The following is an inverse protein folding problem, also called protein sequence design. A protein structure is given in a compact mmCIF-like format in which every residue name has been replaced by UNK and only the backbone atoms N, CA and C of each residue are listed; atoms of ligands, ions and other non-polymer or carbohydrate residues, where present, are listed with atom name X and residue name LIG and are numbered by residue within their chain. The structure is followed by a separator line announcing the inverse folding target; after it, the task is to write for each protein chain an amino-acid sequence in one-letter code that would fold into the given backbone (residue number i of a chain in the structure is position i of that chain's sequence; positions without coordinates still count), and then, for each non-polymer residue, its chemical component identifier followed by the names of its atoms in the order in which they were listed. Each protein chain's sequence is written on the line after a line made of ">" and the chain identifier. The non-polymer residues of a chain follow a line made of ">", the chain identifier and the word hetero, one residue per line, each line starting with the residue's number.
data_IF_851634303799
#
_entry.id   IF_851634303799
#
_cell.length_a   1.000
_cell.length_b   1.000
_cell.length_c   1.000
_cell.angle_alpha   90.00
_cell.angle_beta   90.00
_cell.angle_gamma   90.00
#
_symmetry.space_group_name_H-M   'P 1'
#
loop_
_entity.id
_entity.type
_entity.pdbx_description
1 polymer ?
#
# COMPACT_ATOMS: atom_id res chain seq x y z
N UNK A 1 -4.71 11.02 -0.87
CA UNK A 1 -3.83 11.10 -1.55
C UNK A 1 -2.63 10.25 -2.06
N UNK A 2 -3.28 10.18 -3.72
CA UNK A 2 -2.55 8.79 -4.30
C UNK A 2 -1.23 8.69 -4.20
N UNK A 3 -0.37 7.55 -4.13
CA UNK A 3 0.37 6.78 -3.81
C UNK A 3 1.15 6.88 -5.26
N UNK A 4 2.57 8.19 -5.72
CA UNK A 4 3.38 7.51 -6.20
C UNK A 4 4.55 6.74 -5.99
N UNK A 5 4.50 5.64 -6.75
CA UNK A 5 4.92 4.46 -6.88
C UNK A 5 6.48 4.91 -7.18
N UNK A 6 7.71 4.90 -6.84
CA UNK A 6 8.87 5.31 -7.34
C UNK A 6 9.33 4.94 -8.16
N UNK A 7 9.69 5.40 -9.39
CA UNK A 7 10.28 5.45 -10.49
C UNK A 7 11.87 5.80 -10.34
N UNK A 8 12.55 4.39 -10.09
CA UNK A 8 13.69 4.06 -10.29
C UNK A 8 14.31 2.88 -9.77
N UNK A 9 14.86 2.09 -10.62
CA UNK A 9 15.95 0.89 -10.46
C UNK A 9 15.48 -0.51 -11.25
N UNK A 10 15.42 -0.11 -12.59
CA UNK A 10 15.65 -1.11 -13.55
C UNK A 10 16.38 -0.60 -14.76
N UNK A 11 17.65 -0.22 -15.13
CA UNK A 11 18.69 -0.22 -15.72
C UNK A 11 19.66 -0.80 -15.53
N UNK A 12 20.45 -2.14 -15.57
CA UNK A 12 21.76 -2.59 -15.91
C UNK A 12 21.46 -3.83 -16.88
N UNK A 13 22.35 -3.54 -18.09
CA UNK A 13 23.53 -4.14 -18.57
C UNK A 13 23.01 -5.82 -19.25
N UNK A 14 22.59 -5.85 -20.28
CA UNK A 14 22.74 -7.41 -21.23
C UNK A 14 23.58 -6.93 -22.03
N UNK A 15 25.21 -6.91 -22.20
CA UNK A 15 26.16 -7.11 -23.34
C UNK A 15 25.28 -8.49 -24.36
N UNK A 16 25.80 -8.30 -25.56
CA UNK A 16 25.08 -9.13 -26.89
C UNK A 16 26.82 -10.03 -27.01
N UNK A 17 26.80 -11.54 -26.87
CA UNK A 17 27.61 -11.61 -27.25
C UNK A 17 27.97 -12.36 -28.60
N UNK A 18 29.10 -11.86 -29.02
CA UNK A 18 29.71 -11.92 -30.36
C UNK A 18 29.45 -13.26 -31.01
N UNK A 19 29.09 -13.81 -32.40
CA UNK A 19 28.99 -14.94 -32.90
C UNK A 19 29.13 -14.50 -34.29
N UNK A 20 29.99 -14.94 -35.30
CA UNK A 20 31.09 -14.73 -36.24
C UNK A 20 30.01 -15.07 -37.60
N UNK A 21 30.19 -14.18 -38.51
CA UNK A 21 29.60 -14.62 -39.91
C UNK A 21 30.51 -15.63 -40.71
N UNK A 22 29.62 -16.39 -41.51
CA UNK A 22 29.92 -16.98 -42.61
C UNK A 22 29.05 -18.15 -42.58
N UNK A 23 28.25 -18.05 -44.17
CA UNK A 23 28.59 -18.48 -45.21
C UNK A 23 27.37 -17.72 -46.27
N UNK A 24 27.68 -17.19 -47.36
CA UNK A 24 26.84 -17.21 -48.59
C UNK A 24 26.41 -18.23 -49.09
N UNK A 25 24.85 -18.15 -49.38
CA UNK A 25 24.51 -19.14 -50.53
C UNK A 25 23.52 -17.74 -51.45
N UNK A 26 24.27 -17.83 -52.61
CA UNK A 26 23.63 -17.07 -53.48
C UNK A 26 21.97 -17.11 -54.36
N UNK A 27 20.81 -16.83 -53.88
CA UNK A 27 19.90 -17.17 -54.20
C UNK A 27 19.24 -15.87 -54.95
N UNK A 28 18.91 -15.72 -56.39
CA UNK A 28 18.66 -14.48 -57.29
C UNK A 28 17.29 -13.97 -56.40
N UNK A 29 17.44 -12.62 -56.01
CA UNK A 29 16.30 -12.25 -55.03
C UNK A 29 15.72 -10.96 -56.43
N UNK A 30 15.38 -10.74 -57.27
CA UNK A 30 14.43 -9.73 -58.09
C UNK A 30 14.78 -8.65 -56.54
N UNK A 31 15.50 -7.58 -56.66
CA UNK A 31 15.56 -6.27 -55.71
C UNK A 31 14.03 -5.76 -56.03
N UNK A 32 12.97 -6.31 -55.66
CA UNK A 32 11.62 -5.45 -55.05
C UNK A 32 12.04 -4.32 -54.82
N UNK A 33 12.09 -2.73 -55.16
CA UNK A 33 11.57 -1.61 -54.50
C UNK A 33 10.50 -1.71 -53.21
N UNK A 34 11.06 -1.38 -52.21
CA UNK A 34 10.32 -1.40 -51.12
C UNK A 34 9.25 -0.21 -51.58
N UNK A 35 7.95 -1.33 -51.54
CA UNK A 35 6.55 -0.89 -51.48
C UNK A 35 6.55 0.12 -50.27
N UNK A 36 5.92 1.51 -50.43
CA UNK A 36 5.39 2.38 -49.30
C UNK A 36 3.57 2.49 -49.35
N UNK A 37 3.12 2.27 -48.69
CA UNK A 37 1.81 3.38 -48.77
C UNK A 37 1.61 4.32 -49.53
N UNK A 38 0.89 5.29 -50.70
CA UNK A 38 0.82 5.99 -51.00
C UNK A 38 1.54 5.94 -51.97
N UNK A 39 2.23 5.09 -52.63
CA UNK A 39 2.75 5.59 -54.06
C UNK A 39 1.62 5.10 -54.75
N UNK A 40 0.98 6.05 -55.16
CA UNK A 40 0.35 6.23 -56.85
C UNK A 40 0.52 5.63 -58.01
N UNK A 41 1.58 5.90 -58.67
CA UNK A 41 2.42 4.98 -59.49
C UNK A 41 2.45 3.27 -59.50
N UNK A 42 2.32 2.65 -58.29
CA UNK A 42 2.59 1.46 -58.04
C UNK A 42 1.48 0.66 -57.68
N UNK A 43 1.05 0.95 -57.06
CA UNK A 43 -0.21 1.03 -56.00
C UNK A 43 -1.67 0.35 -57.32
N UNK A 44 -2.30 -0.54 -56.85
CA UNK A 44 -3.52 -1.45 -57.67
C UNK A 44 -4.93 -0.96 -57.25
N UNK A 45 -4.79 -1.27 -55.44
CA UNK A 45 -5.83 -0.67 -55.26
C UNK A 45 -6.15 0.42 -54.16
N UNK A 46 -7.44 1.14 -54.36
CA UNK A 46 -7.40 2.40 -53.32
C UNK A 46 -8.43 2.38 -52.06
N UNK A 47 -8.03 2.53 -51.14
CA UNK A 47 -8.68 2.27 -49.43
C UNK A 47 -9.45 3.41 -49.76
N UNK A 48 -10.70 3.56 -49.32
CA UNK A 48 -11.18 4.92 -49.28
C UNK A 48 -12.03 4.91 -47.00
N UNK A 49 -11.25 5.62 -46.70
CA UNK A 49 -11.51 5.69 -45.20
C UNK A 49 -12.64 6.96 -44.98
N UNK A 50 -14.38 6.39 -44.75
CA UNK A 50 -15.34 6.95 -44.86
C UNK A 50 -15.67 7.34 -43.62
N UNK A 51 -16.10 8.26 -42.87
CA UNK A 51 -16.98 8.90 -41.29
C UNK A 51 -17.73 9.33 -41.86
N UNK A 52 -19.02 8.89 -40.79
CA UNK A 52 -20.63 9.56 -41.01
C UNK A 52 -20.48 11.25 -41.14
N UNK A 53 -19.71 11.94 -40.91
CA UNK A 53 -19.00 13.20 -40.47
C UNK A 53 -18.36 13.95 -42.10
N UNK A 54 -18.87 13.00 -42.71
CA UNK A 54 -18.54 13.25 -44.63
C UNK A 54 -16.75 13.55 -44.90
N UNK A 55 -16.05 12.91 -44.18
CA UNK A 55 -14.65 12.55 -44.37
C UNK A 55 -14.39 11.87 -45.13
N UNK A 56 -13.46 11.58 -46.26
CA UNK A 56 -13.48 10.96 -47.15
C UNK A 56 -11.80 10.71 -47.90
N UNK A 57 -11.08 10.30 -46.98
CA UNK A 57 -9.83 10.12 -47.09
C UNK A 57 -9.43 8.62 -48.02
N UNK A 58 -8.36 8.99 -49.08
CA UNK A 58 -8.22 7.57 -50.14
C UNK A 58 -6.82 7.78 -49.56
N UNK A 59 -6.78 6.85 -49.48
CA UNK A 59 -4.87 5.67 -49.48
C UNK A 59 -4.66 4.86 -50.41
N UNK A 60 -3.45 5.22 -51.22
CA UNK A 60 -3.13 4.52 -52.77
C UNK A 60 -2.61 2.98 -51.90
N UNK A 61 -3.21 1.68 -51.88
CA UNK A 61 -2.19 0.68 -51.75
C UNK A 61 -1.77 -0.65 -52.18
N UNK A 62 -1.45 -1.69 -52.37
CA UNK A 62 -1.01 -2.81 -52.92
C UNK A 62 -1.80 -3.69 -52.88
N UNK A 63 -2.35 -4.24 -52.91
CA UNK A 63 -3.52 -5.04 -53.12
C UNK A 63 -2.63 -6.60 -52.68
N UNK A 64 -0.99 -7.30 -53.10
CA UNK A 64 -0.49 -8.64 -52.76
C UNK A 64 -0.02 -8.47 -50.83
N UNK A 65 0.30 -6.92 -50.40
CA UNK A 65 0.51 -6.71 -49.29
C UNK A 65 -0.95 -6.53 -48.15
N UNK A 66 -1.98 -6.49 -48.36
CA UNK A 66 -2.91 -5.95 -47.56
C UNK A 66 -3.89 -7.00 -47.61
N UNK A 67 -3.90 -8.17 -48.36
CA UNK A 67 -4.52 -9.24 -48.60
C UNK A 67 -3.87 -10.23 -47.44
N UNK A 68 -2.66 -10.48 -47.72
CA UNK A 68 -1.78 -11.13 -47.45
C UNK A 68 -1.90 -10.77 -45.65
N UNK A 69 -2.09 -9.49 -45.16
CA UNK A 69 -1.95 -9.08 -43.89
C UNK A 69 -3.29 -9.05 -43.10
N UNK A 70 -4.34 -8.82 -44.34
CA UNK A 70 -5.95 -8.47 -44.05
C UNK A 70 -6.85 -9.42 -44.15
N UNK A 71 -7.41 -10.32 -43.18
CA UNK A 71 -8.35 -11.26 -43.86
C UNK A 71 -9.81 -10.09 -44.38
N UNK A 72 -10.25 -8.69 -43.79
CA UNK A 72 -11.13 -8.23 -44.15
C UNK A 72 -10.55 -7.90 -45.70
N UNK A 73 -9.72 -7.33 -46.08
CA UNK A 73 -9.18 -6.70 -47.63
C UNK A 73 -9.22 -8.42 -48.72
N UNK A 74 -9.00 -8.92 -47.81
CA UNK A 74 -8.65 -10.58 -48.54
C UNK A 74 -10.32 -10.99 -48.93
N UNK A 75 -11.18 -10.57 -48.47
CA UNK A 75 -12.40 -10.80 -48.59
C UNK A 75 -13.11 -10.40 -49.73
N UNK A 76 -12.93 -8.54 -49.22
CA UNK A 76 -13.24 -7.48 -50.19
C UNK A 76 -12.67 -7.14 -51.55
N UNK A 77 -11.62 -7.92 -51.58
CA UNK A 77 -10.83 -7.81 -52.67
C UNK A 77 -11.21 -9.52 -53.59
N UNK A 78 -11.71 -10.24 -53.53
CA UNK A 78 -11.78 -11.40 -54.02
C UNK A 78 -12.44 -11.60 -55.40
N UNK A 79 -12.49 -12.21 -56.06
CA UNK A 79 -13.38 -12.25 -57.50
C UNK A 79 -14.93 -12.71 -56.76
N UNK A 80 -15.45 -13.00 -55.47
CA UNK A 80 -16.46 -13.15 -55.09
C UNK A 80 -17.33 -11.59 -54.83
N UNK A 81 -17.00 -10.71 -54.46
CA UNK A 81 -17.27 -9.60 -54.10
C UNK A 81 -17.03 -8.35 -55.54
N UNK A 82 -18.29 -7.90 -55.04
CA UNK A 82 -18.91 -6.72 -56.53
C UNK A 82 -17.64 -5.38 -56.15
N UNK A 83 -16.56 -5.30 -56.48
CA UNK A 83 -15.36 -4.60 -56.44
C UNK A 83 -15.95 -3.21 -57.10
N UNK A 84 -15.89 -1.88 -56.61
CA UNK A 84 -16.17 -1.07 -57.48
C UNK A 84 -14.61 -0.70 -57.98
N UNK A 85 -14.39 -0.51 -59.55
CA UNK A 85 -13.40 0.28 -59.97
C UNK A 85 -13.48 1.77 -60.16
N UNK A 86 -12.76 2.50 -59.91
CA UNK A 86 -12.45 3.48 -60.20
C UNK A 86 -11.64 4.10 -61.44
N UNK A 87 -11.74 5.28 -61.41
CA UNK A 87 -10.69 5.98 -62.25
C UNK A 87 -9.32 5.62 -62.43
N UNK A 88 -8.93 4.74 -63.48
CA UNK A 88 -7.57 4.25 -63.85
C UNK A 88 -7.90 2.64 -63.76
N UNK A 89 -8.75 1.91 -63.72
CA UNK A 89 -9.28 0.47 -63.12
C UNK A 89 -8.76 0.09 -62.32
N UNK A 90 -8.51 0.81 -60.99
CA UNK A 90 -8.10 0.02 -59.81
C UNK A 90 -9.47 -0.05 -59.11
N UNK A 91 -9.38 -1.21 -58.35
CA UNK A 91 -9.97 -2.07 -57.00
C UNK A 91 -10.05 -0.84 -56.03
N UNK A 92 -10.96 -0.14 -56.14
CA UNK A 92 -11.90 0.36 -54.43
C UNK A 92 -12.33 -0.40 -53.22
N UNK A 93 -11.47 0.08 -52.39
CA UNK A 93 -12.28 -0.66 -50.84
C UNK A 93 -12.75 0.64 -49.95
N UNK A 94 -13.91 0.70 -49.81
CA UNK A 94 -14.69 1.18 -49.20
C UNK A 94 -14.88 1.01 -47.25
N UNK A 95 -13.94 1.52 -46.56
CA UNK A 95 -14.19 1.28 -45.02
C UNK A 95 -14.44 2.05 -44.28
N UNK A 96 -15.70 2.19 -43.39
CA UNK A 96 -16.39 3.13 -42.67
C UNK A 96 -15.85 3.09 -41.30
N UNK A 97 -15.81 3.95 -40.75
CA UNK A 97 -15.05 4.26 -39.34
C UNK A 97 -16.00 5.63 -38.64
N UNK A 98 -16.09 5.55 -37.51
CA UNK A 98 -16.09 6.81 -36.74
C UNK A 98 -15.36 7.70 -36.74
N UNK A 99 -15.55 9.09 -36.48
CA UNK A 99 -14.46 10.04 -36.34
C UNK A 99 -13.58 10.07 -35.67
N UNK A 100 -14.25 9.24 -33.70
CA UNK A 100 -12.75 9.22 -32.96
C UNK A 100 -11.81 7.78 -33.33
N UNK A 101 -12.14 6.83 -34.33
CA UNK A 101 -11.36 5.78 -34.60
C UNK A 101 -10.48 6.23 -36.08
N UNK A 102 -10.25 7.35 -36.66
CA UNK A 102 -9.83 7.39 -37.51
C UNK A 102 -8.29 7.37 -38.05
N UNK A 103 -7.85 8.02 -37.03
CA UNK A 103 -6.21 7.79 -36.85
C UNK A 103 -5.79 6.34 -36.16
N UNK A 104 -6.52 5.61 -36.33
CA UNK A 104 -6.67 4.41 -35.78
C UNK A 104 -6.10 3.68 -36.93
N UNK A 105 -7.39 3.39 -37.88
CA UNK A 105 -7.76 3.68 -38.97
C UNK A 105 -6.46 3.90 -39.96
N UNK A 106 -6.13 4.86 -39.75
CA UNK A 106 -5.02 5.26 -41.17
C UNK A 106 -3.53 4.54 -40.52
N UNK A 107 -3.41 4.43 -39.07
CA UNK A 107 -2.37 3.76 -38.40
C UNK A 107 -2.12 2.31 -38.84
N UNK A 108 -3.34 1.56 -38.27
CA UNK A 108 -3.25 0.05 -39.14
C UNK A 108 -2.99 -0.09 -40.30
N UNK A 109 -3.53 0.63 -41.25
CA UNK A 109 -3.16 0.91 -42.51
C UNK A 109 -1.58 1.08 -42.74
N UNK A 110 -1.05 1.93 -42.29
CA UNK A 110 0.37 1.95 -42.45
C UNK A 110 1.27 1.19 -41.71
N UNK A 111 0.57 0.06 -40.54
CA UNK A 111 1.44 -0.69 -40.12
C UNK A 111 1.52 -2.45 -41.00
N UNK A 112 0.28 -2.11 -42.01
CA UNK A 112 0.58 -3.15 -42.04
C UNK A 112 1.68 -3.31 -44.02
N UNK A 113 2.12 -2.08 -43.92
CA UNK A 113 3.33 -1.68 -45.13
C UNK A 113 4.28 -2.28 -44.21
N UNK A 114 4.57 -2.03 -42.75
CA UNK A 114 6.02 -2.19 -42.23
C UNK A 114 6.33 -3.94 -41.65
N UNK A 115 7.61 -3.97 -42.31
CA UNK A 115 7.91 -5.31 -42.16
C UNK A 115 8.24 -5.88 -40.79
N UNK A 116 8.51 -5.15 -39.63
CA UNK A 116 8.58 -5.60 -38.24
C UNK A 116 8.31 -4.46 -37.22
N UNK A 117 6.84 -4.88 -36.74
CA UNK A 117 6.16 -3.35 -36.10
C UNK A 117 6.99 -3.73 -34.60
N UNK A 118 8.35 -3.16 -35.00
CA UNK A 118 9.04 -2.54 -33.57
C UNK A 118 7.71 -2.00 -32.40
N UNK A 119 8.24 -2.39 -31.19
CA UNK A 119 7.26 -1.70 -30.17
C UNK A 119 7.15 -0.35 -29.61
N UNK A 120 7.55 0.55 -29.89
CA UNK A 120 7.96 1.68 -29.33
C UNK A 120 7.49 2.87 -30.06
N UNK A 121 7.74 3.44 -31.40
CA UNK A 121 7.09 4.85 -31.71
C UNK A 121 5.81 4.34 -32.27
N UNK A 122 4.94 2.82 -32.67
CA UNK A 122 3.59 3.26 -33.24
C UNK A 122 2.48 3.39 -32.20
N UNK A 123 3.08 2.71 -31.32
CA UNK A 123 1.79 2.79 -30.04
C UNK A 123 1.20 3.93 -29.07
N UNK A 124 2.12 5.21 -29.08
CA UNK A 124 2.11 6.16 -28.26
C UNK A 124 1.15 5.94 -27.63
N UNK A 125 1.07 5.14 -26.47
CA UNK A 125 0.24 4.59 -25.31
C UNK A 125 -0.38 4.10 -25.00
N UNK A 126 -0.84 3.28 -24.11
CA UNK A 126 -2.51 2.42 -23.96
C UNK A 126 -3.46 2.83 -24.59
N UNK A 127 -4.39 4.03 -24.29
CA UNK A 127 -5.29 4.35 -25.13
C UNK A 127 -5.17 3.90 -26.85
N UNK A 128 -3.85 4.46 -26.95
CA UNK A 128 -4.03 4.38 -28.88
C UNK A 128 -3.72 3.46 -28.98
N UNK A 129 -3.23 2.37 -28.42
CA UNK A 129 -2.64 1.01 -28.98
C UNK A 129 -3.95 -0.19 -28.63
N UNK A 130 -4.89 0.26 -27.98
CA UNK A 130 -6.25 -0.10 -27.44
C UNK A 130 -7.18 0.06 -28.65
N UNK A 131 -7.09 1.71 -29.02
CA UNK A 131 -7.86 1.86 -30.35
C UNK A 131 -7.11 0.89 -31.38
N UNK A 132 -5.67 1.10 -31.81
CA UNK A 132 -5.65 0.19 -32.91
C UNK A 132 -6.20 -1.41 -32.53
N UNK A 133 -5.80 -1.83 -31.77
CA UNK A 133 -6.14 -2.90 -31.32
C UNK A 133 -7.95 -3.14 -32.31
N UNK A 134 -8.55 -2.31 -31.10
CA UNK A 134 -10.15 -2.60 -31.81
C UNK A 134 -10.03 -2.57 -33.47
N UNK A 135 -9.61 -1.87 -34.20
CA UNK A 135 -9.52 -1.81 -35.83
C UNK A 135 -8.82 -3.13 -36.51
N UNK A 136 -7.60 -3.38 -35.74
CA UNK A 136 -7.04 -4.33 -36.16
C UNK A 136 -7.82 -5.75 -36.17
N UNK A 137 -8.41 -6.22 -34.78
CA UNK A 137 -9.54 -7.20 -35.05
C UNK A 137 -10.52 -6.86 -35.80
N UNK A 138 -11.22 -5.96 -36.13
CA UNK A 138 -12.85 -5.77 -36.86
C UNK A 138 -11.37 -5.88 -38.54
N UNK A 139 -10.85 -5.58 -38.83
CA UNK A 139 -10.03 -5.87 -39.78
C UNK A 139 -9.09 -7.47 -40.05
N UNK A 140 -9.65 -8.08 -39.01
CA UNK A 140 -8.68 -9.62 -39.65
C UNK A 140 -7.12 -9.68 -39.14
N UNK A 141 -6.36 -8.62 -38.73
CA UNK A 141 -4.71 -8.15 -38.70
C UNK A 141 -4.00 -8.92 -37.89
N UNK A 142 -3.98 -10.52 -37.92
CA UNK A 142 -3.40 -10.82 -36.89
C UNK A 142 -2.11 -10.41 -35.91
N UNK A 143 -0.82 -10.11 -37.10
CA UNK A 143 0.70 -10.14 -37.01
C UNK A 143 0.39 -8.57 -36.12
N UNK A 144 -0.74 -7.16 -36.21
CA UNK A 144 -0.90 -5.83 -35.65
C UNK A 144 -1.77 -6.41 -34.01
N UNK A 145 -2.55 -7.51 -34.26
CA UNK A 145 -3.52 -7.55 -32.86
C UNK A 145 -2.24 -8.22 -32.20
N UNK A 146 -1.58 -9.07 -32.46
CA UNK A 146 -0.28 -9.53 -31.74
C UNK A 146 1.11 -8.37 -31.23
N UNK A 147 0.93 -7.84 -31.72
CA UNK A 147 2.15 -6.58 -32.04
C UNK A 147 1.04 -5.73 -30.68
N UNK A 148 -0.16 -5.34 -30.25
CA UNK A 148 -0.84 -4.97 -29.91
C UNK A 148 -1.11 -4.98 -28.28
N UNK A 149 -1.21 -6.54 -28.00
CA UNK A 149 -1.32 -7.22 -27.27
C UNK A 149 -0.34 -7.54 -26.77
N UNK A 150 1.19 -7.55 -26.97
CA UNK A 150 2.57 -7.28 -26.69
C UNK A 150 2.67 -6.26 -25.93
N UNK A 151 2.64 -5.34 -26.98
CA UNK A 151 2.37 -3.72 -26.31
C UNK A 151 1.87 -3.34 -25.14
N UNK A 152 0.51 -3.97 -24.83
CA UNK A 152 -0.49 -3.78 -23.85
C UNK A 152 0.03 -4.78 -22.48
N UNK A 153 0.67 -5.50 -22.50
CA UNK A 153 0.77 -6.92 -21.83
C UNK A 153 2.75 -6.29 -21.09
N UNK A 154 3.17 -5.13 -21.91
CA UNK A 154 4.70 -4.70 -21.77
C UNK A 154 4.65 -3.74 -20.63
N UNK A 155 3.46 -2.67 -21.34
CA UNK A 155 3.06 -1.70 -20.30
C UNK A 155 2.26 -1.50 -18.90
N UNK A 156 3.08 -0.73 -17.85
CA UNK A 156 2.08 -0.26 -16.87
C UNK A 156 0.86 0.38 -17.54
N UNK A 157 -0.37 0.45 -16.74
CA UNK A 157 -1.59 1.32 -16.70
C UNK A 157 -2.03 2.19 -15.46
N UNK A 158 -2.81 2.99 -16.00
CA UNK A 158 -3.11 3.87 -15.12
C UNK A 158 -4.75 3.49 -15.32
N UNK A 159 -5.24 3.68 -13.67
CA UNK A 159 -6.65 2.92 -13.22
C UNK A 159 -7.80 3.20 -14.13
N UNK A 160 -7.90 4.82 -15.02
CA UNK A 160 -8.73 4.83 -16.05
C UNK A 160 -8.40 4.03 -17.17
N UNK A 161 -7.29 3.61 -17.56
CA UNK A 161 -7.46 2.52 -19.04
C UNK A 161 -7.22 1.15 -18.71
N UNK A 162 -7.14 0.66 -16.85
CA UNK A 162 -7.58 -0.62 -16.60
C UNK A 162 -9.33 -0.66 -16.81
N UNK A 163 -10.15 0.93 -16.30
CA UNK A 163 -11.63 0.30 -16.74
C UNK A 163 -11.47 0.26 -18.49
N UNK A 164 -10.97 0.85 -18.68
CA UNK A 164 -11.36 0.90 -20.65
C UNK A 164 -10.67 -0.28 -21.32
N UNK A 165 -9.89 -1.01 -20.42
CA UNK A 165 -9.36 -2.44 -20.94
C UNK A 165 -10.48 -3.18 -20.33
N UNK A 166 -10.97 -3.35 -18.97
CA UNK A 166 -11.97 -4.20 -18.85
C UNK A 166 -13.37 -4.17 -19.75
N UNK A 167 -13.60 -3.06 -19.45
CA UNK A 167 -14.81 -2.75 -20.53
C UNK A 167 -14.31 -3.47 -22.02
N UNK A 168 -13.32 -2.99 -22.58
CA UNK A 168 -13.58 -3.24 -24.31
C UNK A 168 -12.49 -5.09 -24.63
N UNK A 169 -11.94 -5.32 -23.97
CA UNK A 169 -10.91 -6.63 -23.92
C UNK A 169 -11.93 -7.92 -24.19
N UNK A 170 -13.21 -8.14 -23.19
CA UNK A 170 -14.11 -9.33 -23.19
C UNK A 170 -14.83 -9.59 -24.66
N UNK A 171 -15.04 -8.00 -25.51
CA UNK A 171 -15.95 -8.06 -26.48
C UNK A 171 -14.81 -8.27 -27.99
N UNK A 172 -13.39 -8.52 -27.65
CA UNK A 172 -12.53 -8.35 -28.84
C UNK A 172 -12.26 -10.02 -29.43
N UNK A 173 -12.54 -11.10 -28.55
CA UNK A 173 -12.18 -12.52 -28.84
C UNK A 173 -11.24 -12.91 -27.90
N UNK A 174 -11.32 -14.18 -28.01
CA UNK A 174 -10.16 -14.85 -27.37
C UNK A 174 -8.69 -14.63 -27.50
N UNK A 175 -8.25 -14.22 -29.09
CA UNK A 175 -6.65 -13.78 -28.98
C UNK A 175 -6.18 -13.03 -28.25
N UNK A 176 -6.86 -11.85 -27.00
CA UNK A 176 -6.25 -10.95 -26.93
C UNK A 176 -6.77 -11.01 -25.24
N UNK A 177 -7.36 -11.55 -25.03
CA UNK A 177 -7.73 -12.20 -23.28
C UNK A 177 -6.33 -12.42 -22.47
N UNK A 178 -5.06 -12.82 -22.91
CA UNK A 178 -3.44 -12.66 -22.28
C UNK A 178 -3.46 -11.23 -21.55
N UNK A 179 -4.21 -9.95 -21.92
CA UNK A 179 -4.06 -8.88 -21.79
C UNK A 179 -5.18 -8.77 -20.15
N UNK A 180 -5.82 -8.99 -20.02
CA UNK A 180 -6.26 -9.23 -18.98
C UNK A 180 -6.02 -10.11 -17.68
N UNK A 181 -5.24 -10.73 -17.68
CA UNK A 181 -4.18 -11.80 -16.87
C UNK A 181 -3.69 -11.03 -15.78
N UNK A 182 -3.19 -9.45 -15.64
CA UNK A 182 -3.14 -9.20 -14.97
C UNK A 182 -4.37 -8.71 -14.08
N UNK A 183 -5.11 -8.37 -14.07
CA UNK A 183 -6.70 -8.28 -13.52
C UNK A 183 -7.61 -9.29 -13.01
N UNK A 184 -6.67 -10.83 -12.77
CA UNK A 184 -7.78 -11.49 -12.54
C UNK A 184 -7.54 -11.52 -10.90
N UNK A 185 -8.20 -11.97 -10.10
CA UNK A 185 -8.00 -11.90 -8.21
C UNK A 185 -6.78 -12.67 -8.20
N UNK A 186 -6.06 -12.36 -7.50
CA UNK A 186 -5.43 -13.51 -7.01
C UNK A 186 -5.87 -14.72 -5.68
N UNK A 187 -5.18 -15.94 -6.19
CA UNK A 187 -5.50 -16.94 -5.16
C UNK A 187 -5.47 -16.66 -3.85
N UNK A 188 -6.66 -16.74 -3.60
CA UNK A 188 -5.98 -16.25 -1.80
C UNK A 188 -5.19 -17.17 -1.02
N UNK A 189 -5.04 -18.56 -1.25
CA UNK A 189 -4.13 -19.14 -1.08
C UNK A 189 -2.38 -18.42 -0.88
N UNK A 190 -2.02 -17.64 -2.33
CA UNK A 190 -0.86 -17.39 -2.63
C UNK A 190 -0.68 -15.66 -1.48
N UNK A 191 -2.10 -14.86 -1.42
CA UNK A 191 -2.39 -14.37 -0.87
C UNK A 191 -1.85 -14.13 0.87
N UNK A 192 -2.43 -15.36 0.98
CA UNK A 192 -1.75 -15.56 2.93
C UNK A 192 -0.59 -15.98 3.03
N UNK A 193 0.20 -17.10 1.67
CA UNK A 193 1.67 -17.08 1.83
C UNK A 193 2.79 -15.44 1.92
N UNK A 194 1.99 -14.89 1.22
CA UNK A 194 3.14 -13.40 1.06
C UNK A 194 2.63 -12.96 2.56
N UNK A 195 1.82 -12.66 3.21
CA UNK A 195 1.44 -12.24 4.02
C UNK A 195 2.41 -12.94 5.26
N UNK A 196 2.06 -13.91 5.70
CA UNK A 196 2.83 -14.41 6.33
C UNK A 196 4.54 -14.31 6.27
N UNK A 197 5.08 -14.31 5.14
CA UNK A 197 5.98 -14.62 4.98
C UNK A 197 6.85 -13.05 4.92
N UNK A 198 5.87 -11.67 4.97
CA UNK A 198 5.41 -10.17 4.64
C UNK A 198 5.60 -9.90 6.68
N UNK A 199 4.64 -11.13 7.27
CA UNK A 199 4.72 -10.66 8.69
C UNK A 199 6.37 -11.16 9.39
N UNK A 200 6.80 -12.29 8.71
CA UNK A 200 8.04 -12.90 9.12
C UNK A 200 9.16 -11.83 9.18
N UNK A 201 9.20 -11.08 7.97
CA UNK A 201 10.03 -10.23 7.71
C UNK A 201 10.11 -8.77 8.22
N UNK A 202 8.59 -8.29 8.41
CA UNK A 202 8.57 -7.25 9.53
C UNK A 202 8.73 -7.56 10.89
N UNK A 203 8.80 -8.72 11.10
CA UNK A 203 9.07 -9.16 12.93
C UNK A 203 10.60 -9.16 13.07
N UNK A 204 11.28 -9.65 12.05
CA UNK A 204 12.63 -9.57 11.75
C UNK A 204 13.41 -8.31 11.86
N UNK A 205 15.10 -8.92 12.29
CA UNK A 205 15.94 -7.52 12.26
C UNK A 205 16.45 -7.80 11.26
N UNK A 206 16.44 -7.58 9.93
CA UNK A 206 17.34 -7.32 8.75
C UNK A 206 18.26 -5.80 8.79
N UNK A 207 19.45 -6.20 8.30
CA UNK A 207 20.39 -5.29 8.52
C UNK A 207 20.04 -3.37 7.83
N UNK A 208 20.58 -2.17 8.19
CA UNK A 208 20.12 -1.12 7.88
C UNK A 208 19.67 -1.03 6.56
N UNK A 209 20.56 -1.39 5.62
CA UNK A 209 20.11 -0.92 4.36
C UNK A 209 18.92 -1.57 3.86
N UNK A 210 18.04 -2.18 4.32
CA UNK A 210 16.82 -2.90 4.04
C UNK A 210 15.53 -2.30 5.48
N UNK A 211 15.80 -1.24 5.86
CA UNK A 211 15.12 -0.61 6.71
C UNK A 211 13.66 -0.12 5.77
N UNK A 212 13.98 0.32 5.09
CA UNK A 212 12.93 1.29 3.64
C UNK A 212 11.75 -0.11 3.76
N UNK A 213 12.34 -0.73 3.06
CA UNK A 213 11.81 -2.34 2.91
C UNK A 213 10.72 -2.59 3.57
N UNK A 214 11.28 -3.05 4.79
CA UNK A 214 10.74 -3.24 6.21
C UNK A 214 9.45 -2.58 6.81
N UNK A 215 9.71 -0.78 6.56
CA UNK A 215 8.90 0.08 6.89
C UNK A 215 7.41 -0.01 5.61
N UNK A 216 7.91 0.10 4.59
CA UNK A 216 6.81 -0.28 3.33
C UNK A 216 6.34 -1.75 3.21
N UNK A 217 6.78 -2.57 4.16
CA UNK A 217 6.35 -4.39 4.24
C UNK A 217 5.09 -4.32 5.39
N UNK A 218 5.52 -3.36 6.55
CA UNK A 218 4.89 -2.95 7.39
C UNK A 218 3.54 -2.18 7.18
N UNK A 219 3.54 -1.37 6.46
CA UNK A 219 2.50 -0.26 5.83
C UNK A 219 1.72 -1.27 4.53
N UNK A 220 1.77 -2.00 4.22
CA UNK A 220 1.11 -2.84 3.04
C UNK A 220 0.32 -4.20 3.92
N UNK A 221 1.38 -4.19 5.13
CA UNK A 221 0.63 -5.71 5.76
C UNK A 221 -0.97 -4.50 6.59
N UNK A 222 -0.46 -3.71 7.00
CA UNK A 222 -2.02 -2.90 7.49
C UNK A 222 -2.87 -2.66 6.51
N UNK A 223 -2.59 -2.24 5.03
CA UNK A 223 -3.41 -2.13 3.84
C UNK A 223 -3.90 -3.53 3.88
N UNK A 224 -3.06 -4.38 4.31
CA UNK A 224 -4.17 -5.70 3.32
C UNK A 224 -5.01 -5.96 4.40
N UNK A 225 -5.60 -5.66 5.69
CA UNK A 225 -6.00 -6.08 6.65
C UNK A 225 -7.36 -5.07 6.39
N UNK A 226 -7.07 -3.94 6.31
CA UNK A 226 -8.04 -2.77 6.07
C UNK A 226 -9.15 -2.93 5.21
N UNK A 227 -10.29 -2.11 6.03
CA UNK A 227 -11.58 -2.50 5.50
C UNK A 227 -11.85 -1.20 4.91
N UNK A 228 -12.04 -0.83 3.88
CA UNK A 228 -12.41 0.76 3.40
C UNK A 228 -13.30 0.60 2.76
N UNK A 229 -12.89 1.47 0.96
CA UNK A 229 -14.42 1.35 -0.24
C UNK A 229 -14.36 -0.40 -0.12
N UNK A 230 -13.25 -1.02 -0.32
CA UNK A 230 -13.15 -2.17 -0.78
C UNK A 230 -13.10 -3.21 0.27
N UNK A 231 -13.60 -4.62 0.15
CA UNK A 231 -13.55 -5.70 1.39
C UNK A 231 -11.80 -6.09 1.39
N UNK A 232 -11.32 -6.10 2.66
CA UNK A 232 -9.91 -6.65 3.04
C UNK A 232 -9.30 -7.39 2.10
N UNK A 233 -8.23 -7.29 1.84
CA UNK A 233 -7.20 -8.32 0.62
C UNK A 233 -7.12 -9.84 1.13
N UNK A 234 -6.99 -9.62 2.64
CA UNK A 234 -7.24 -10.90 3.73
C UNK A 234 -7.77 -11.23 4.68
N UNK A 235 -8.74 -11.92 4.92
CA UNK A 235 -9.41 -11.93 6.35
C UNK A 235 -8.29 -12.95 6.78
N UNK A 236 -7.90 -12.83 8.14
CA UNK A 236 -7.38 -13.19 9.51
C UNK A 236 -8.17 -14.22 9.82
N UNK A 237 -7.73 -15.71 9.58
CA UNK A 237 -8.36 -16.92 10.16
C UNK A 237 -7.05 -17.38 11.36
N UNK A 238 -7.53 -17.95 12.64
CA UNK A 238 -7.20 -18.13 13.46
C UNK A 238 -6.01 -18.67 13.54
N UNK A 239 -5.32 -19.53 12.16
CA UNK A 239 -4.40 -19.70 12.01
C UNK A 239 -3.43 -18.91 11.37
N UNK A 240 -3.51 -18.03 10.87
CA UNK A 240 -3.07 -16.93 10.72
C UNK A 240 -2.78 -15.62 11.77
N UNK A 241 -3.85 -15.74 12.60
CA UNK A 241 -3.72 -15.15 14.19
C UNK A 241 -2.35 -15.50 14.64
N UNK A 242 -2.49 -16.90 15.21
CA UNK A 242 -2.03 -17.88 15.73
C UNK A 242 -0.32 -17.99 15.26
N UNK A 243 0.28 -17.66 13.48
CA UNK A 243 1.19 -17.09 13.60
C UNK A 243 1.96 -15.73 13.86
N UNK A 244 1.04 -14.74 13.63
CA UNK A 244 1.39 -13.52 13.90
C UNK A 244 1.83 -13.36 14.71
N UNK A 245 0.93 -14.02 16.27
CA UNK A 245 0.97 -14.50 17.37
C UNK A 245 2.18 -14.82 17.92
N UNK A 246 3.15 -15.88 17.26
CA UNK A 246 4.07 -16.25 17.58
C UNK A 246 5.21 -15.24 17.12
N UNK A 247 5.08 -14.66 15.97
CA UNK A 247 6.40 -13.72 15.65
C UNK A 247 6.13 -12.56 16.66
N UNK A 248 4.63 -11.89 17.44
CA UNK A 248 5.02 -10.66 17.69
C UNK A 248 5.55 -11.14 18.91
N UNK A 249 4.99 -12.73 19.60
CA UNK A 249 5.97 -13.77 21.04
C UNK A 249 7.27 -13.36 20.84
N UNK A 250 7.95 -13.81 19.69
CA UNK A 250 9.48 -13.65 19.77
C UNK A 250 9.98 -12.09 19.65
N UNK A 251 9.02 -11.01 19.00
CA UNK A 251 9.47 -9.68 19.31
C UNK A 251 9.83 -9.01 20.55
N UNK A 252 8.28 -9.41 21.60
CA UNK A 252 8.58 -9.31 23.01
C UNK A 252 9.73 -10.03 23.72
N UNK A 253 10.08 -10.93 23.24
CA UNK A 253 11.25 -11.71 24.10
C UNK A 253 12.49 -11.47 23.49
N UNK A 254 13.11 -10.26 22.30
CA UNK A 254 13.81 -9.98 21.98
C UNK A 254 14.33 -8.92 23.19
N UNK A 255 12.77 -8.07 22.91
CA UNK A 255 12.61 -6.74 24.12
C UNK A 255 12.88 -6.90 25.26
N UNK A 256 13.14 -8.12 25.87
CA UNK A 256 12.93 -8.05 27.46
C UNK A 256 14.15 -8.81 27.24
N UNK A 257 14.91 -9.50 26.34
CA UNK A 257 16.45 -9.84 27.11
C UNK A 257 17.20 -8.45 26.49
N UNK A 258 16.93 -7.46 25.63
CA UNK A 258 17.27 -6.14 26.06
C UNK A 258 17.24 -5.13 26.75
N UNK A 259 16.12 -5.48 27.51
CA UNK A 259 15.49 -5.07 28.75
C UNK A 259 15.98 -5.05 30.21
N UNK A 260 16.89 -6.41 30.20
CA UNK A 260 17.61 -7.09 31.19
C UNK A 260 18.83 -6.86 31.38
N UNK A 261 19.69 -6.18 30.78
CA UNK A 261 20.93 -5.21 30.98
C UNK A 261 20.73 -4.01 31.57
N UNK A 262 19.81 -3.09 31.34
CA UNK A 262 18.86 -1.86 31.88
C UNK A 262 18.65 -2.00 33.24
N UNK A 263 18.36 -3.62 33.73
CA UNK A 263 17.88 -3.48 35.19
C UNK A 263 18.69 -4.10 35.86
N UNK A 264 19.84 -3.86 35.49
CA UNK A 264 21.24 -4.59 36.53
C UNK A 264 21.79 -3.03 37.08
N UNK A 265 22.71 -3.43 38.16
CA UNK A 265 23.24 -1.99 38.68
C UNK A 265 24.22 -1.75 37.58
N UNK A 266 24.65 -0.69 37.60
CA UNK A 266 25.92 -0.64 36.10
C UNK A 266 27.40 -0.91 36.72
N UNK A 267 28.05 -2.08 35.81
CA UNK A 267 28.60 -2.52 35.65
C UNK A 267 28.89 -1.42 35.25
N UNK A 268 30.57 -0.47 35.12
CA UNK A 268 31.33 0.82 34.21
C UNK A 268 31.60 0.32 33.29
N UNK A 269 30.24 1.09 32.50
CA UNK A 269 29.79 0.56 30.97
C UNK A 269 28.41 1.14 30.38
N UNK A 270 28.58 2.35 29.64
CA UNK A 270 27.56 2.52 29.27
C UNK A 270 26.87 2.26 28.43
N UNK A 271 25.67 1.94 28.42
CA UNK A 271 24.92 1.08 27.31
C UNK A 271 25.71 1.17 25.56
N UNK A 272 26.18 0.39 24.95
CA UNK A 272 26.42 0.55 23.42
C UNK A 272 25.30 1.27 22.38
N UNK A 273 25.73 2.49 21.94
CA UNK A 273 25.15 3.05 21.37
C UNK A 273 24.28 2.32 20.24
N UNK A 274 24.77 1.07 19.88
CA UNK A 274 23.95 0.05 19.17
C UNK A 274 23.23 -0.32 19.80
N UNK A 275 23.30 -0.72 20.92
CA UNK A 275 21.82 -1.45 21.92
C UNK A 275 21.06 -0.72 22.21
N UNK A 276 20.96 0.60 22.65
CA UNK A 276 19.86 1.35 22.44
C UNK A 276 19.03 1.70 20.90
N UNK A 277 19.62 1.95 20.00
CA UNK A 277 19.41 1.70 18.72
C UNK A 277 18.67 0.64 18.00
N UNK A 278 19.22 -0.65 18.26
CA UNK A 278 18.24 -1.95 18.42
C UNK A 278 17.06 -2.15 19.42
N UNK A 279 17.09 -1.46 20.60
CA UNK A 279 15.90 -1.63 21.76
C UNK A 279 14.90 -0.32 20.85
N UNK A 280 15.04 0.68 20.39
CA UNK A 280 13.98 1.52 19.86
C UNK A 280 13.74 1.38 18.57
N UNK A 281 14.44 0.42 17.57
CA UNK A 281 14.14 -0.45 16.25
C UNK A 281 12.80 -1.52 16.92
N UNK A 282 13.26 -1.95 17.64
CA UNK A 282 11.93 -3.15 18.10
C UNK A 282 11.04 -2.41 18.79
N UNK A 283 11.27 -1.24 19.70
CA UNK A 283 10.33 -0.71 19.89
C UNK A 283 9.12 -0.22 19.11
N UNK A 284 10.22 0.13 18.04
CA UNK A 284 8.84 0.71 16.79
C UNK A 284 8.52 -0.54 16.02
N UNK A 285 9.23 -1.43 15.52
CA UNK A 285 8.09 -2.78 15.83
C UNK A 285 7.03 -3.09 16.28
N UNK A 286 7.03 -3.05 17.91
CA UNK A 286 5.88 -3.54 18.48
C UNK A 286 4.78 -2.68 18.62
N UNK A 287 5.28 -1.54 18.51
CA UNK A 287 4.16 -0.23 18.82
C UNK A 287 3.33 -0.48 16.62
N UNK A 288 4.10 -0.75 15.85
CA UNK A 288 3.59 -1.19 14.63
C UNK A 288 2.82 -3.07 15.01
N UNK A 289 3.40 -3.68 15.63
CA UNK A 289 2.54 -5.04 15.72
C UNK A 289 1.46 -4.89 16.98
N UNK A 290 1.15 -3.42 17.34
CA UNK A 290 -0.02 -3.24 18.27
C UNK A 290 -1.27 -2.77 17.11
N UNK A 291 -0.65 -2.35 15.96
CA UNK A 291 -2.03 -1.99 15.12
C UNK A 291 -2.14 -2.95 14.67
N UNK A 292 -1.22 -3.59 14.32
CA UNK A 292 -1.67 -5.26 13.36
C UNK A 292 -2.94 -6.31 14.58
N UNK A 293 -2.69 -6.45 15.68
CA UNK A 293 -3.09 -6.97 16.47
C UNK A 293 -4.54 -6.79 17.03
N UNK A 294 -4.09 -5.31 16.57
CA UNK A 294 -5.45 -4.31 17.36
C UNK A 294 -6.38 -4.94 16.48
N UNK A 295 -6.36 -4.71 14.41
CA UNK A 295 -6.93 -4.98 13.48
C UNK A 295 -7.25 -6.83 13.07
N UNK A 296 -6.86 -7.41 13.56
CA UNK A 296 -6.82 -9.18 14.10
C UNK A 296 -7.37 -9.33 15.31
N UNK A 297 -8.18 -8.21 16.07
CA UNK A 297 -8.31 -8.27 17.27
C UNK A 297 -7.65 -9.53 18.38
N UNK A 298 -6.43 -9.60 18.19
CA UNK A 298 -5.65 -10.49 19.45
C UNK A 298 -4.55 -9.88 20.17
N UNK A 299 -4.97 -8.63 20.90
CA UNK A 299 -4.29 -8.04 21.25
C UNK A 299 -4.36 -8.27 22.68
N UNK A 300 -4.52 -8.99 23.03
CA UNK A 300 -5.05 -9.55 24.25
C UNK A 300 -3.38 -10.18 25.42
N UNK A 301 -2.94 -10.93 24.57
CA UNK A 301 -1.53 -11.86 24.91
C UNK A 301 -0.54 -10.50 25.11
N UNK A 302 -0.30 -9.42 24.06
CA UNK A 302 0.54 -8.60 24.34
C UNK A 302 0.16 -7.75 25.55
N UNK A 303 -0.75 -7.02 25.75
CA UNK A 303 -1.01 -6.59 26.60
C UNK A 303 -1.12 -7.16 28.28
N UNK A 304 -1.47 -8.26 28.30
CA UNK A 304 -1.29 -8.71 29.40
C UNK A 304 0.58 -9.43 29.88
N UNK A 305 1.38 -9.57 28.77
CA UNK A 305 2.98 -9.02 28.99
C UNK A 305 3.18 -8.11 29.46
N UNK A 306 2.60 -6.41 28.89
CA UNK A 306 3.00 -5.23 28.82
C UNK A 306 2.45 -4.82 30.54
N UNK A 307 1.37 -4.99 30.59
CA UNK A 307 0.93 -4.83 31.73
C UNK A 307 2.07 -5.47 33.44
N UNK A 308 1.96 -6.91 33.17
CA UNK A 308 2.89 -7.42 33.88
C UNK A 308 4.18 -7.28 33.93
N UNK A 309 4.73 -6.63 32.59
CA UNK A 309 6.12 -5.83 32.81
C UNK A 309 6.22 -4.21 33.08
N UNK A 310 5.51 -3.70 33.15
CA UNK A 310 5.14 -2.11 33.39
C UNK A 310 6.33 -1.83 34.74
N UNK A 311 6.27 -1.64 35.41
CA UNK A 311 7.40 -1.91 36.51
C UNK A 311 8.28 -1.77 36.23
N UNK A 312 9.11 -2.77 35.12
CA UNK A 312 10.24 -3.48 34.55
C UNK A 312 10.81 -2.07 33.94
N UNK A 313 10.09 -1.82 32.98
CA UNK A 313 9.76 -0.94 31.65
C UNK A 313 10.67 0.12 32.22
N UNK A 314 9.65 0.71 32.84
CA UNK A 314 9.54 1.83 33.65
C UNK A 314 11.34 2.11 34.57
N UNK A 315 11.24 1.06 34.90
CA UNK A 315 12.44 1.18 35.77
C UNK A 315 13.92 1.71 34.77
N UNK A 316 13.70 0.52 34.08
CA UNK A 316 15.35 0.32 33.00
C UNK A 316 15.29 2.07 31.96
N UNK A 317 14.20 2.36 31.96
CA UNK A 317 13.93 3.65 30.69
C UNK A 317 13.70 4.81 32.71
N UNK A 318 13.49 4.72 32.96
CA UNK A 318 14.43 5.86 34.33
C UNK A 318 14.75 6.46 34.77
N UNK A 319 16.45 6.47 33.50
CA UNK A 319 17.98 7.29 33.95
C UNK A 319 17.85 8.63 34.61
N UNK A 320 18.27 8.67 35.74
CA UNK A 320 18.69 9.96 35.74
C UNK A 320 19.44 11.39 34.66
N UNK A 321 20.59 10.37 34.05
CA UNK A 321 20.82 10.99 32.67
C UNK A 321 20.25 11.73 31.58
N UNK A 322 20.27 12.85 31.69
CA UNK A 322 19.11 13.44 30.45
C UNK A 322 19.89 13.21 29.03
N UNK A 323 20.13 12.47 28.28
CA UNK A 323 20.81 12.13 27.46
C UNK A 323 19.68 12.55 26.15
N UNK A 324 19.82 12.98 25.13
CA UNK A 324 18.61 12.98 24.20
C UNK A 324 18.35 11.28 23.48
N UNK A 325 19.18 10.20 23.62
CA UNK A 325 19.05 9.44 23.02
C UNK A 325 18.03 8.09 24.15
N UNK A 326 18.43 8.75 25.21
CA UNK A 326 17.52 7.80 26.23
C UNK A 326 15.91 8.68 26.20
N UNK A 327 16.04 10.08 26.15
CA UNK A 327 14.78 10.58 25.64
C UNK A 327 13.68 9.98 24.66
N UNK A 328 14.36 9.80 23.36
CA UNK A 328 13.66 9.52 22.74
C UNK A 328 13.10 7.64 22.68
N UNK A 329 13.88 7.10 23.70
CA UNK A 329 13.77 5.58 23.91
C UNK A 329 12.78 5.93 24.90
N UNK A 330 12.36 6.45 25.89
CA UNK A 330 11.43 6.96 26.67
C UNK A 330 10.06 7.05 25.86
N UNK A 331 9.80 7.98 24.38
CA UNK A 331 9.16 8.40 23.69
C UNK A 331 8.94 6.78 22.89
N UNK A 332 9.54 6.34 22.50
CA UNK A 332 9.17 4.96 21.67
C UNK A 332 8.68 3.88 22.76
N UNK A 333 9.13 3.98 24.30
CA UNK A 333 8.05 3.03 25.43
C UNK A 333 6.44 3.77 25.09
N UNK A 334 6.47 4.79 25.56
CA UNK A 334 5.19 5.81 25.66
C UNK A 334 4.01 5.71 24.31
N UNK A 335 4.92 5.22 22.82
CA UNK A 335 4.38 5.12 21.71
C UNK A 335 3.59 3.54 22.23
N UNK A 336 4.59 2.66 22.13
CA UNK A 336 4.08 1.24 22.49
C UNK A 336 2.96 1.26 23.72
N UNK A 337 3.17 1.77 24.77
CA UNK A 337 2.47 1.76 26.09
C UNK A 337 1.20 2.54 25.82
N UNK A 338 0.89 4.03 24.82
CA UNK A 338 -0.47 4.40 24.56
C UNK A 338 -1.41 3.09 23.63
N UNK A 339 -0.58 2.45 23.15
CA UNK A 339 -1.32 1.12 21.97
C UNK A 339 -2.19 0.52 23.49
N UNK A 340 -1.46 0.36 24.28
CA UNK A 340 -1.71 -0.53 25.37
C UNK A 340 -3.01 -0.11 26.33
N UNK A 341 -2.74 1.10 26.88
CA UNK A 341 -3.80 1.82 27.00
C UNK A 341 -4.91 1.95 26.50
N UNK A 342 -4.88 2.00 25.67
CA UNK A 342 -6.00 2.41 24.15
C UNK A 342 -6.68 1.02 24.43
N UNK A 343 -6.17 0.30 24.43
CA UNK A 343 -6.83 -1.11 24.27
C UNK A 343 -7.55 -1.34 25.55
N UNK A 344 -7.30 -1.11 26.87
CA UNK A 344 -7.40 -1.37 27.84
C UNK A 344 -8.72 -0.45 28.02
N UNK A 345 -8.57 1.23 28.05
CA UNK A 345 -9.44 2.26 28.30
C UNK A 345 -10.86 1.99 27.57
N UNK A 346 -10.68 1.14 25.96
CA UNK A 346 -12.03 1.24 25.07
C UNK A 346 -12.64 0.17 25.11
N UNK A 347 -12.04 -1.13 25.50
CA UNK A 347 -12.50 -2.50 26.33
C UNK A 347 -12.04 -3.60 24.85
N UNK A 348 -11.19 -3.48 24.54
CA UNK A 348 -11.15 -4.53 23.49
C UNK A 348 -10.48 -5.27 24.18
N UNK A 349 -9.48 -4.85 25.43
CA UNK A 349 -9.05 -5.96 26.29
C UNK A 349 -9.36 -5.81 27.40
N UNK A 350 -10.43 -6.70 28.24
CA UNK A 350 -10.96 -6.36 29.21
C UNK A 350 -9.69 -6.83 30.57
N UNK A 351 -9.66 -6.04 31.47
CA UNK A 351 -8.77 -6.47 32.87
C UNK A 351 -9.31 -6.56 33.88
N UNK A 352 -8.99 -7.38 34.92
CA UNK A 352 -9.39 -6.68 36.07
C UNK A 352 -8.95 -5.60 37.04
N UNK A 353 -10.16 -5.19 38.41
CA UNK A 353 -9.38 -3.68 38.66
C UNK A 353 -8.45 -3.24 39.13
N UNK A 354 -7.65 -4.49 39.90
CA UNK A 354 -6.33 -4.70 40.60
C UNK A 354 -5.21 -4.37 39.10
N UNK A 355 -5.65 -4.82 38.36
CA UNK A 355 -4.68 -4.95 37.05
C UNK A 355 -5.11 -2.95 36.49
N UNK A 356 -6.33 -3.00 36.29
CA UNK A 356 -5.71 -1.61 35.59
C UNK A 356 -5.56 -0.72 36.49
N UNK A 357 -5.63 -0.89 37.41
CA UNK A 357 -5.62 0.53 39.19
C UNK A 357 -3.92 0.76 38.71
N UNK A 358 -3.20 -1.04 38.92
CA UNK A 358 -1.64 -0.95 38.73
C UNK A 358 -1.32 -0.30 37.37
N UNK A 359 -1.61 -0.58 36.41
CA UNK A 359 -1.04 0.59 35.49
C UNK A 359 -1.34 1.56 35.52
N UNK A 360 -2.46 2.12 35.67
CA UNK A 360 -2.64 3.83 36.27
C UNK A 360 -1.44 4.16 37.08
N UNK A 361 -1.67 3.73 38.17
CA UNK A 361 -0.22 3.96 39.43
C UNK A 361 1.03 4.19 38.37
N UNK A 362 1.47 3.26 37.63
CA UNK A 362 2.93 3.11 37.11
C UNK A 362 3.74 3.96 35.87
N UNK A 363 2.04 3.51 34.48
CA UNK A 363 2.14 4.43 33.79
C UNK A 363 1.79 6.29 33.86
N UNK A 364 0.84 6.86 34.50
CA UNK A 364 0.20 8.00 34.81
C UNK A 364 1.24 8.74 35.03
N UNK A 365 2.40 8.71 36.36
CA UNK A 365 3.71 9.08 36.66
C UNK A 365 4.50 9.24 35.81
N UNK A 366 4.93 8.10 34.82
CA UNK A 366 6.10 8.20 34.22
C UNK A 366 5.52 8.83 32.62
N UNK A 367 4.32 8.97 32.49
CA UNK A 367 3.95 9.54 31.04
C UNK A 367 4.06 10.95 31.13
N UNK A 368 3.94 11.38 32.35
CA UNK A 368 3.78 13.06 32.54
C UNK A 368 5.11 13.60 32.97
N UNK A 369 5.96 12.28 33.43
CA UNK A 369 7.42 13.40 33.01
C UNK A 369 7.89 13.44 32.28
N UNK A 370 7.52 12.08 31.67
CA UNK A 370 7.92 12.19 29.82
C UNK A 370 7.61 13.29 29.31
N UNK A 371 6.65 13.80 29.04
CA UNK A 371 6.00 14.99 28.27
C UNK A 371 6.53 16.09 29.10
N UNK A 372 6.62 16.53 30.16
CA UNK A 372 7.18 17.15 30.55
C UNK A 372 9.03 17.56 30.02
N UNK A 373 9.77 16.58 30.11
CA UNK A 373 10.75 16.29 29.64
C UNK A 373 10.95 16.79 28.00
N UNK A 374 9.82 16.19 27.57
CA UNK A 374 10.35 16.51 25.80
C UNK A 374 9.68 18.27 25.94
N UNK A 375 8.79 18.60 26.29
CA UNK A 375 8.39 19.69 26.00
C UNK A 375 9.45 21.01 26.50
N UNK A 376 10.39 20.53 27.52
CA UNK A 376 11.54 21.26 27.83
C UNK A 376 12.45 21.41 26.46
N UNK A 377 12.96 19.96 26.22
CA UNK A 377 13.99 19.79 24.86
C UNK A 377 13.52 20.78 23.45
N UNK A 378 11.80 20.76 23.08
CA UNK A 378 11.32 21.41 22.60
C UNK A 378 11.36 23.02 22.81
N UNK A 379 11.40 23.47 23.77
CA UNK A 379 11.49 24.91 24.04
C UNK A 379 13.13 25.33 24.39
N UNK A 380 14.10 24.65 24.27
CA UNK A 380 15.52 24.69 24.16
C UNK A 380 16.15 24.67 23.20
N UNK A 381 15.58 24.59 21.92
CA UNK A 381 16.25 23.85 20.82
C UNK A 381 15.74 24.72 19.54
N UNK A 382 16.30 25.16 18.99
CA UNK A 382 16.20 26.16 17.76
C UNK A 382 15.51 25.26 17.08
N UNK A 383 14.21 25.41 16.05
CA UNK A 383 13.67 24.68 14.91
C UNK A 383 14.14 23.27 14.14
N UNK A 384 15.35 22.76 14.01
CA UNK A 384 15.49 21.66 13.44
C UNK A 384 15.31 20.57 13.79
N UNK A 385 14.89 20.04 15.08
CA UNK A 385 14.66 19.17 15.70
C UNK A 385 13.46 18.01 15.55
N UNK A 386 13.18 17.75 14.18
CA UNK A 386 12.16 17.12 13.48
C UNK A 386 11.67 15.76 14.19
N UNK A 387 12.82 15.06 15.26
CA UNK A 387 12.75 13.58 16.12
C UNK A 387 12.03 13.59 17.20
N UNK A 388 11.67 15.06 17.65
CA UNK A 388 11.35 15.26 19.03
C UNK A 388 9.60 15.82 18.92
N UNK A 389 9.19 16.00 17.70
CA UNK A 389 7.40 16.67 17.29
C UNK A 389 7.08 15.68 17.24
N UNK A 390 6.61 15.33 18.44
CA UNK A 390 5.87 13.93 19.04
C UNK A 390 4.75 14.12 18.74
N UNK A 391 4.26 13.44 18.31
CA UNK A 391 2.16 13.70 17.33
C UNK A 391 1.51 14.03 18.46
N UNK A 392 1.15 15.27 18.65
CA UNK A 392 0.15 15.63 19.36
C UNK A 392 -1.02 14.99 19.78
N UNK A 393 -1.29 13.96 18.59
CA UNK A 393 -2.28 12.83 18.79
C UNK A 393 -1.96 11.57 19.27
N UNK A 394 -0.78 10.98 20.00
CA UNK A 394 -0.07 10.65 20.94
C UNK A 394 -1.04 10.59 21.85
N UNK A 395 0.13 12.23 22.58
CA UNK A 395 -0.37 12.75 23.72
C UNK A 395 -1.92 12.63 24.16
N UNK A 396 -2.70 13.12 22.87
CA UNK A 396 -4.25 13.74 23.40
C UNK A 396 -4.87 11.81 23.56
N UNK A 397 -4.34 10.91 22.96
CA UNK A 397 -5.04 9.60 23.13
C UNK A 397 -4.64 9.16 24.31
N UNK A 398 -3.21 9.11 24.86
CA UNK A 398 -3.01 9.03 26.37
C UNK A 398 -3.55 9.14 27.40
N UNK A 399 -3.90 10.98 27.31
CA UNK A 399 -4.78 11.44 28.12
C UNK A 399 -6.38 11.07 28.56
N UNK A 400 -6.83 10.36 26.82
CA UNK A 400 -8.52 10.17 26.95
C UNK A 400 -8.33 8.74 27.47
N UNK A 401 -7.44 7.94 27.37
CA UNK A 401 -6.91 6.15 27.38
C UNK A 401 -7.26 6.59 29.22
N UNK A 402 -5.87 7.74 29.72
CA UNK A 402 -6.27 7.84 30.97
C UNK A 402 -7.54 8.07 31.91
N UNK A 403 -8.29 8.87 31.32
CA UNK A 403 -9.48 9.78 32.29
C UNK A 403 -10.33 8.80 31.87
N UNK A 404 -11.07 7.65 30.40
CA UNK A 404 -11.53 6.54 30.67
C UNK A 404 -11.04 5.19 31.34
N UNK A 405 -10.10 5.14 31.61
CA UNK A 405 -8.94 3.97 32.87
C UNK A 405 -9.99 4.14 34.16
N UNK A 406 -9.38 5.68 34.48
CA UNK A 406 -9.74 6.23 36.17
C UNK A 406 -11.56 6.06 35.89
N UNK A 407 -12.25 6.45 35.11
CA UNK A 407 -13.65 6.71 35.35
C UNK A 407 -14.30 5.62 35.39
N UNK A 408 -13.46 4.25 35.06
CA UNK A 408 -14.44 3.15 35.18
C UNK A 408 -13.65 1.84 36.45
N UNK A 409 -12.67 2.72 37.45
CA UNK A 409 -12.30 2.54 38.58
C UNK A 409 -13.21 2.67 39.79
N UNK A 410 -13.28 1.93 40.80
CA UNK A 410 -13.79 2.43 42.38
C UNK A 410 -13.47 3.70 42.30
N UNK A 411 -14.74 4.49 42.89
CA UNK A 411 -14.14 5.84 43.72
C UNK A 411 -13.31 6.05 44.68
N UNK A 412 -12.95 5.26 45.39
CA UNK A 412 -12.05 5.31 46.32
C UNK A 412 -10.44 5.53 45.81
N UNK A 413 -10.29 4.64 44.36
CA UNK A 413 -9.40 4.49 43.46
C UNK A 413 -9.22 5.40 42.86
N UNK A 414 -10.65 6.27 42.47
CA UNK A 414 -10.54 7.79 41.67
C UNK A 414 -9.99 8.80 42.75
N UNK A 415 -10.12 8.64 43.67
CA UNK A 415 -9.94 9.77 44.73
C UNK A 415 -8.52 9.87 45.01
N UNK A 416 -8.01 8.56 45.12
CA UNK A 416 -6.22 8.57 45.49
C UNK A 416 -5.96 9.10 43.98
N UNK A 417 -5.73 8.29 42.87
CA UNK A 417 -5.38 9.31 42.07
C UNK A 417 -5.83 10.73 41.70
N UNK A 418 -7.05 11.19 41.78
CA UNK A 418 -7.26 12.18 41.77
C UNK A 418 -6.47 13.28 42.79
N UNK A 419 -6.35 12.66 44.11
CA UNK A 419 -5.45 13.92 45.18
C UNK A 419 -4.00 13.72 44.09
N UNK A 420 -3.00 12.61 44.25
CA UNK A 420 -2.22 12.44 43.38
C UNK A 420 -1.81 13.54 42.36
N UNK A 421 -3.02 13.79 41.83
CA UNK A 421 -2.89 14.36 40.18
C UNK A 421 -3.10 15.87 40.60
N UNK A 422 -4.01 16.33 41.59
CA UNK A 422 -3.37 18.07 42.10
C UNK A 422 -2.87 18.20 43.16
N UNK A 423 -1.51 17.64 43.75
CA UNK A 423 -0.98 17.54 44.19
C UNK A 423 0.71 17.49 43.14
N UNK A 424 0.47 17.41 42.13
CA UNK A 424 1.44 17.06 40.85
C UNK A 424 1.74 18.42 40.88
N UNK A 425 3.36 18.47 40.72
CA UNK A 425 3.94 19.91 39.72
C UNK A 425 3.84 19.48 38.24
N UNK A 426 3.51 18.97 37.57
CA UNK A 426 2.88 19.13 36.05
C UNK A 426 1.57 18.63 36.42
N UNK A 427 0.71 19.49 36.81
CA UNK A 427 -0.49 19.39 36.95
C UNK A 427 -1.16 19.04 35.40
N UNK A 428 -0.87 19.98 34.58
CA UNK A 428 -0.93 20.34 33.99
C UNK A 428 -1.54 18.99 32.62
N UNK A 429 -0.64 18.22 32.50
CA UNK A 429 -0.79 16.79 31.29
C UNK A 429 -0.17 15.30 32.54
N UNK A 430 -1.05 14.57 32.44
CA UNK A 430 -2.59 14.70 31.50
C UNK A 430 -3.69 15.54 32.10
N UNK A 431 -4.54 16.48 31.25
CA UNK A 431 -5.36 16.94 31.82
C UNK A 431 -6.80 15.75 32.39
N UNK A 432 -6.78 15.55 33.86
CA UNK A 432 -7.70 14.56 34.30
C UNK A 432 -9.39 15.38 34.88
N UNK A 433 -9.11 17.10 34.32
CA UNK A 433 -10.49 17.86 34.71
C UNK A 433 -11.55 16.98 34.57
N UNK A 434 -12.33 16.32 33.26
CA UNK A 434 -13.29 15.35 33.22
C UNK A 434 -13.28 14.55 34.10
N UNK A 435 -12.46 13.59 34.54
CA UNK A 435 -12.35 12.92 35.43
C UNK A 435 -12.60 13.07 36.78
N UNK A 436 -12.48 14.25 37.42
CA UNK A 436 -12.63 15.17 38.41
C UNK A 436 -13.92 15.54 38.68
N UNK A 437 -13.96 16.28 37.69
CA UNK A 437 -15.51 16.56 37.69
C UNK A 437 -16.77 15.27 37.78
N UNK A 438 -16.08 14.06 37.22
CA UNK A 438 -17.25 12.96 37.07
C UNK A 438 -17.58 12.68 38.42
N UNK A 439 -16.11 12.46 38.98
CA UNK A 439 -15.87 11.89 40.25
C UNK A 439 -16.63 12.75 41.28
N UNK A 440 -16.88 13.93 41.22
CA UNK A 440 -17.54 14.81 42.38
C UNK A 440 -18.95 15.15 42.12
N UNK A 441 -19.46 14.59 41.06
CA UNK A 441 -20.75 14.43 40.41
C UNK A 441 -21.35 13.59 41.08
N UNK A 442 -20.66 12.12 40.52
CA UNK A 442 -20.64 10.98 41.05
C UNK A 442 -20.98 10.45 42.83
N UNK A 443 -19.97 11.30 43.53
CA UNK A 443 -19.93 11.47 45.13
C UNK A 443 -21.01 12.05 45.62
N UNK A 444 -21.24 13.25 44.71
CA UNK A 444 -22.45 14.02 45.39
C UNK A 444 -23.59 13.26 45.41
N UNK A 445 -24.35 12.84 44.20
CA UNK A 445 -25.41 11.74 43.75
C UNK A 445 -25.22 10.54 44.52
N UNK A 446 -24.07 9.44 44.81
CA UNK A 446 -24.15 8.41 45.53
C UNK A 446 -24.54 8.57 47.15
N UNK A 447 -24.49 9.91 47.65
CA UNK A 447 -24.63 10.18 48.94
C UNK A 447 -26.41 10.53 48.93
N UNK A 448 -26.95 11.09 47.93
CA UNK A 448 -28.31 11.12 48.06
C UNK A 448 -29.09 9.72 47.44
N UNK A 449 -28.64 8.92 47.18
CA UNK A 449 -28.99 7.81 46.32
C UNK A 449 -28.94 6.80 47.31
N UNK A 450 -27.73 6.69 48.02
CA UNK A 450 -27.74 5.88 49.48
C UNK A 450 -28.46 6.08 50.71
N UNK A 451 -28.48 7.25 50.59
CA UNK A 451 -29.46 8.37 51.69
C UNK A 451 -30.97 7.47 51.44
N UNK A 452 -31.54 7.48 50.47
CA UNK A 452 -32.76 6.94 49.49
C UNK A 452 -32.53 5.42 50.16
N UNK A 453 -32.22 4.46 50.02
CA UNK A 453 -31.93 3.20 49.61
C UNK A 453 -31.98 2.97 51.37
N UNK A 454 -31.41 4.25 52.56
CA UNK A 454 -31.48 3.38 53.64
C UNK A 454 -32.76 3.83 53.99
N UNK A 455 -33.92 4.66 53.57
CA UNK A 455 -35.22 5.28 53.98
C UNK A 455 -36.50 4.52 53.37
N UNK A 456 -35.96 3.06 53.03
CA UNK A 456 -36.59 2.02 52.68
C UNK A 456 -37.01 1.20 53.75
N UNK A 457 -38.40 1.26 54.62
CA UNK A 457 -38.28 0.09 55.78
C UNK A 457 -38.78 -1.48 55.03
N UNK A 458 -38.09 -1.91 55.37
CA UNK A 458 -38.45 -3.47 55.24
C UNK A 458 -36.94 -4.54 54.45
N UNK A 459 -35.86 -4.43 54.99
CA UNK A 459 -35.76 -6.17 54.73
C UNK A 459 -35.51 -6.40 55.86
#
# INVERSE_FOLDING_TARGET
>A
MLFKICKHCIYHDRRPLLLSKRDRESKNKKKTTPCNIGDKPTSDVVVRLRTEESRDDRFYCHSHIIIEKSTYFAERLSDKWPTCQILDSRNCVEVYCQESDFDHHVTVLRLLYVAEISVSEAWNGVKNALGILQVAVKLGCPQIVCACVDYLEAMPWEEAEEDEILRIIPGLGSNVKPILARLHPVNPSTVRLIFLSAVHFATSSPPPSMNELKFSTQEQLEYMLTEDDDAPLLTADEEIKSQVGICVKSLLIRFYDLLEPLLCEPKEGLFELDELTMLKSILSDLAWACQILSKMETMKELVHSWVDASEKIVKAVKGEMLDLELLETRIKVVEVSAKVLEAIAYGSVILATAKRLHVVKVWLPFVRVTKSLVDDAISTNDEDNTVLKTDSELWQSIESAFVSMILALPSIDQAEILSEWLESEYIKYPDLTEAFEVWCYRSKVSKRRMASLRVLPGM
#
